data_IF_457714315499
#
_entry.id   IF_457714315499
#
_cell.length_a   1.000
_cell.length_b   1.000
_cell.length_c   1.000
_cell.angle_alpha   90.00
_cell.angle_beta   90.00
_cell.angle_gamma   90.00
#
_symmetry.space_group_name_H-M   'P 1'
#
loop_
_entity.id
_entity.type
_entity.pdbx_description
1 polymer ?
#
# COMPACT_ATOMS: atom_id res chain seq x y z
N UNK A 1 -2.65 67.75 8.11
CA UNK A 1 -2.86 66.50 8.30
C UNK A 1 -3.33 65.40 7.61
N UNK A 2 -1.93 64.35 7.44
CA UNK A 2 -2.02 63.47 6.68
C UNK A 2 -2.38 62.30 7.25
N UNK A 3 -3.62 61.55 6.38
CA UNK A 3 -4.11 60.30 6.93
C UNK A 3 -3.11 59.05 6.16
N UNK A 4 -2.99 58.66 6.97
CA UNK A 4 -2.30 56.81 6.10
C UNK A 4 -3.57 55.97 6.24
N UNK A 5 -3.49 55.43 4.95
CA UNK A 5 -4.48 54.36 4.87
C UNK A 5 -3.50 53.10 5.19
N UNK A 6 -4.07 52.50 5.92
CA UNK A 6 -3.15 50.66 6.71
C UNK A 6 -4.21 49.95 5.49
N UNK A 7 -3.42 49.11 4.46
CA UNK A 7 -4.19 48.62 3.37
C UNK A 7 -3.86 47.11 4.24
N UNK A 8 -4.77 46.14 5.02
CA UNK A 8 -5.00 45.06 4.89
C UNK A 8 -5.08 43.73 4.16
N UNK A 9 -4.33 43.60 3.71
CA UNK A 9 -4.23 42.16 2.89
C UNK A 9 -4.65 40.93 3.58
N UNK A 10 -5.74 40.82 3.49
CA UNK A 10 -6.82 39.81 3.46
C UNK A 10 -6.33 38.38 2.62
N UNK A 11 -4.95 37.80 3.56
CA UNK A 11 -4.70 36.19 2.64
C UNK A 11 -5.58 35.25 3.04
N UNK A 12 -7.04 35.27 1.75
CA UNK A 12 -7.78 34.32 1.81
C UNK A 12 -6.87 33.00 1.67
N UNK A 13 -6.52 32.64 2.70
CA UNK A 13 -5.79 31.00 2.69
C UNK A 13 -7.05 30.03 2.48
N UNK A 14 -7.03 29.78 0.89
CA UNK A 14 -8.00 28.88 0.09
C UNK A 14 -7.55 27.71 0.65
N UNK A 15 -7.86 27.38 1.83
CA UNK A 15 -7.97 25.66 2.53
C UNK A 15 -8.89 25.52 2.02
N UNK A 16 -8.38 24.57 0.51
CA UNK A 16 -9.51 23.19 -0.37
C UNK A 16 -8.89 22.46 0.81
N UNK A 17 -9.57 21.98 1.89
CA UNK A 17 -8.88 20.93 2.69
C UNK A 17 -9.17 19.70 2.15
N UNK A 18 -8.12 19.19 1.46
CA UNK A 18 -8.31 17.57 1.97
C UNK A 18 -9.10 16.89 2.81
N UNK A 19 -10.40 16.18 3.04
CA UNK A 19 -11.39 16.13 3.93
C UNK A 19 -10.06 15.14 4.55
N UNK A 20 -9.90 14.90 5.85
CA UNK A 20 -9.23 13.72 6.56
C UNK A 20 -9.51 12.91 6.21
N UNK A 21 -9.28 11.61 5.31
CA UNK A 21 -9.57 10.37 5.11
C UNK A 21 -8.97 9.52 6.40
N UNK A 22 -9.72 9.89 7.69
CA UNK A 22 -9.84 9.17 8.20
C UNK A 22 -11.07 8.96 9.08
N UNK A 23 -11.71 8.04 8.23
CA UNK A 23 -13.47 8.00 8.88
C UNK A 23 -13.31 6.47 9.32
N UNK A 24 -11.99 6.24 10.13
CA UNK A 24 -12.74 5.04 11.08
C UNK A 24 -14.04 5.23 11.86
N UNK A 25 -14.68 4.26 11.84
CA UNK A 25 -16.02 4.50 12.82
C UNK A 25 -15.44 4.56 13.84
N UNK A 26 -15.80 5.44 14.93
CA UNK A 26 -15.52 5.68 16.26
C UNK A 26 -13.96 6.15 17.09
N UNK A 27 -13.63 7.30 16.44
CA UNK A 27 -12.60 7.81 16.95
C UNK A 27 -11.28 7.01 17.97
N UNK A 28 -11.37 5.82 17.55
CA UNK A 28 -10.09 5.11 17.77
C UNK A 28 -8.92 5.02 16.73
N UNK A 29 -8.30 5.97 16.45
CA UNK A 29 -6.86 5.99 16.59
C UNK A 29 -6.45 4.55 16.84
N UNK A 30 -5.98 3.52 16.39
CA UNK A 30 -5.05 2.14 17.14
C UNK A 30 -3.99 3.73 17.00
N UNK A 31 -3.41 4.37 17.87
CA UNK A 31 -1.76 4.49 18.03
C UNK A 31 -1.06 3.87 17.80
N UNK A 32 -0.98 3.68 16.19
CA UNK A 32 -0.10 3.15 15.57
C UNK A 32 1.18 3.96 15.52
N UNK A 33 2.20 4.09 16.67
CA UNK A 33 3.31 4.92 16.57
C UNK A 33 4.59 3.65 16.89
N UNK A 34 5.67 4.29 16.02
CA UNK A 34 7.02 3.70 15.89
C UNK A 34 6.82 3.32 14.24
N UNK A 35 8.24 2.61 13.99
CA UNK A 35 8.49 2.37 12.52
C UNK A 35 8.01 1.39 12.34
N UNK A 36 7.30 1.47 11.00
CA UNK A 36 6.62 -0.44 10.37
C UNK A 36 7.27 -0.67 9.47
N UNK A 37 7.75 -1.72 8.98
CA UNK A 37 8.52 -2.76 7.95
C UNK A 37 7.74 -2.93 6.44
N UNK A 38 7.49 -2.37 5.39
CA UNK A 38 6.82 -2.47 4.35
C UNK A 38 7.93 -3.65 3.35
N UNK A 39 6.87 -4.79 2.86
CA UNK A 39 8.14 -5.55 1.80
C UNK A 39 7.07 -4.90 0.69
N UNK A 40 6.98 -4.87 -0.57
CA UNK A 40 6.22 -5.10 -1.85
C UNK A 40 6.66 -6.19 -2.86
N UNK A 41 5.87 -7.21 -3.10
CA UNK A 41 6.51 -7.88 -4.15
C UNK A 41 5.53 -8.04 -5.09
N UNK A 42 6.49 -7.61 -6.21
CA UNK A 42 5.63 -7.65 -7.70
C UNK A 42 5.92 -8.51 -8.84
N UNK A 43 4.38 -9.24 -9.29
CA UNK A 43 4.31 -9.93 -9.85
C UNK A 43 3.69 -9.66 -11.48
N UNK A 44 3.73 -10.82 -12.39
CA UNK A 44 3.76 -10.79 -13.75
C UNK A 44 2.96 -11.97 -13.95
N UNK A 45 1.95 -11.81 -14.95
CA UNK A 45 1.00 -13.08 -15.60
C UNK A 45 1.80 -13.29 -16.85
N UNK A 46 2.24 -14.87 -17.18
CA UNK A 46 2.86 -14.89 -18.73
C UNK A 46 2.87 -13.99 -19.69
N UNK A 47 0.88 -13.75 -19.59
CA UNK A 47 1.00 -12.75 -20.73
C UNK A 47 0.47 -11.72 -20.24
N UNK A 48 0.38 -11.21 -19.24
CA UNK A 48 0.50 -9.72 -18.57
C UNK A 48 1.40 -9.22 -17.74
N UNK A 49 1.61 -7.91 -18.20
CA UNK A 49 3.29 -7.34 -17.59
C UNK A 49 2.75 -7.08 -16.31
N UNK A 50 3.58 -7.03 -15.34
CA UNK A 50 3.29 -5.92 -14.10
C UNK A 50 2.89 -4.64 -13.89
N UNK A 51 1.61 -4.16 -13.30
CA UNK A 51 1.35 -3.19 -13.14
C UNK A 51 2.04 -1.77 -13.56
N UNK A 52 3.29 -1.83 -12.69
CA UNK A 52 4.73 -0.96 -12.92
C UNK A 52 5.77 -1.47 -12.43
N UNK A 53 6.60 -0.54 -12.72
CA UNK A 53 8.37 -0.78 -12.77
C UNK A 53 8.91 -0.98 -11.24
N UNK A 54 9.68 -1.42 -10.60
CA UNK A 54 10.40 -1.26 -9.68
C UNK A 54 10.78 0.00 -8.58
N UNK A 55 11.22 0.94 -9.71
CA UNK A 55 11.64 2.00 -9.38
C UNK A 55 10.28 3.20 -9.09
N UNK A 56 9.33 2.88 -9.90
CA UNK A 56 7.79 3.48 -9.63
C UNK A 56 7.37 3.37 -8.60
N UNK A 57 7.33 2.05 -8.05
CA UNK A 57 7.09 1.27 -6.60
C UNK A 57 8.00 2.24 -5.58
N UNK A 58 8.75 1.89 -6.15
CA UNK A 58 10.57 2.68 -4.57
C UNK A 58 9.73 3.88 -4.73
N UNK A 59 9.18 4.96 -5.64
CA UNK A 59 9.30 6.56 -5.45
C UNK A 59 7.82 6.45 -5.13
N UNK A 60 6.99 6.07 -5.39
CA UNK A 60 5.72 6.00 -4.13
C UNK A 60 5.21 5.57 -3.22
N UNK A 61 6.42 4.84 -2.66
CA UNK A 61 6.08 4.28 -1.58
C UNK A 61 7.18 5.00 -0.31
N UNK A 62 8.64 5.75 -0.90
CA UNK A 62 9.47 5.88 0.04
C UNK A 62 9.77 7.61 -0.56
N UNK A 63 9.85 7.41 -1.80
CA UNK A 63 10.84 9.07 -2.21
C UNK A 63 10.21 10.10 -2.91
N UNK A 64 8.44 10.23 -3.43
CA UNK A 64 7.92 11.26 -3.91
C UNK A 64 7.46 11.56 -2.76
N UNK A 65 7.00 13.23 -3.00
CA UNK A 65 6.17 14.50 -2.01
C UNK A 65 5.20 13.87 -1.50
N UNK A 66 4.76 12.76 -2.23
CA UNK A 66 3.09 12.59 -1.92
C UNK A 66 3.07 10.45 -1.46
N UNK A 67 4.33 10.33 -1.32
CA UNK A 67 5.12 9.09 -0.84
C UNK A 67 3.91 8.56 0.43
N UNK A 68 3.78 7.07 0.39
CA UNK A 68 2.76 6.39 1.35
C UNK A 68 3.75 6.78 2.78
N UNK A 69 5.20 6.55 2.27
CA UNK A 69 6.15 7.28 4.11
C UNK A 69 5.49 8.37 4.40
N UNK A 70 5.54 9.31 3.65
CA UNK A 70 5.29 10.74 4.01
C UNK A 70 3.78 11.25 4.03
N UNK A 71 2.87 10.11 3.62
CA UNK A 71 1.02 10.64 3.97
C UNK A 71 1.19 10.03 5.14
N UNK A 72 1.84 8.71 5.54
CA UNK A 72 1.51 8.31 7.06
C UNK A 72 2.05 9.08 8.36
N UNK A 73 3.45 9.79 8.20
CA UNK A 73 4.78 10.42 8.60
C UNK A 73 3.50 11.70 9.11
N UNK A 74 3.35 12.62 7.92
CA UNK A 74 2.59 13.72 7.98
C UNK A 74 0.88 13.41 8.82
N UNK A 75 -0.01 12.35 8.28
CA UNK A 75 -1.27 12.36 9.00
C UNK A 75 -0.98 11.71 10.31
N UNK A 76 0.03 11.30 10.65
CA UNK A 76 0.58 10.49 12.32
C UNK A 76 1.00 11.67 13.37
N UNK A 77 1.29 12.65 12.55
CA UNK A 77 1.68 13.85 12.94
C UNK A 77 3.87 13.50 13.26
N UNK A 78 4.10 12.34 13.01
CA UNK A 78 5.04 12.02 13.14
C UNK A 78 5.18 11.33 13.96
N UNK A 79 4.11 10.42 14.52
CA UNK A 79 4.04 9.37 15.34
C UNK A 79 4.22 8.10 14.96
N UNK A 80 4.33 7.80 12.99
CA UNK A 80 4.23 6.43 12.60
C UNK A 80 5.17 7.08 11.70
N UNK A 81 6.04 5.87 11.12
CA UNK A 81 7.13 6.11 9.99
C UNK A 81 7.19 4.57 9.05
N UNK A 82 7.06 4.60 8.19
CA UNK A 82 7.66 3.57 7.54
C UNK A 82 9.40 3.52 7.38
N UNK A 83 9.90 2.46 7.66
CA UNK A 83 11.61 2.09 8.03
C UNK A 83 11.93 2.13 6.67
N UNK A 84 12.85 3.03 6.28
CA UNK A 84 13.60 3.32 5.08
C UNK A 84 14.40 1.99 5.27
N UNK A 85 14.35 0.88 4.03
CA UNK A 85 15.09 -0.19 3.88
C UNK A 85 16.75 -0.15 4.06
N UNK A 86 17.21 -1.21 4.72
CA UNK A 86 18.48 -1.01 5.67
C UNK A 86 19.54 0.06 4.59
N UNK A 87 20.02 0.00 3.42
CA UNK A 87 19.98 0.78 2.63
C UNK A 87 20.27 2.25 2.13
N UNK A 88 18.91 3.14 2.95
CA UNK A 88 18.79 4.42 2.62
C UNK A 88 19.11 5.21 3.90
N UNK A 89 19.98 6.45 3.87
CA UNK A 89 20.28 7.16 4.88
C UNK A 89 19.40 7.64 5.96
N UNK A 90 20.12 7.44 7.22
CA UNK A 90 18.69 7.85 8.53
C UNK A 90 18.06 9.19 7.42
N UNK A 91 18.85 10.37 7.48
CA UNK A 91 18.15 11.61 7.30
C UNK A 91 17.68 11.35 5.88
N UNK A 92 17.21 10.76 5.36
CA UNK A 92 16.29 11.13 3.73
C UNK A 92 17.11 11.58 2.95
N UNK A 93 18.51 11.92 2.85
CA UNK A 93 19.33 13.10 2.05
C UNK A 93 19.72 11.83 0.56
N UNK A 94 19.58 10.39 1.00
CA UNK A 94 19.52 9.12 0.33
C UNK A 94 18.29 8.93 -0.46
N UNK A 95 18.11 8.54 -1.94
CA UNK A 95 16.78 7.83 -2.13
C UNK A 95 16.80 6.07 -2.01
N UNK A 96 15.89 5.64 -1.10
CA UNK A 96 15.41 4.46 -0.84
C UNK A 96 15.99 3.43 -2.61
N UNK A 97 16.57 2.72 -3.00
CA UNK A 97 17.28 2.34 -4.00
C UNK A 97 16.07 1.06 -4.50
N UNK A 98 16.08 0.00 -3.58
CA UNK A 98 15.32 -0.73 -3.71
C UNK A 98 15.04 -1.97 -2.85
N UNK A 99 15.49 -1.82 -1.74
CA UNK A 99 15.94 -3.53 -0.56
C UNK A 99 14.27 -4.03 -0.21
N UNK A 100 13.18 -3.43 -0.47
CA UNK A 100 12.27 -4.11 0.24
C UNK A 100 11.20 -4.27 -0.93
N UNK A 101 11.29 -4.04 -2.14
CA UNK A 101 11.01 -4.11 -3.65
C UNK A 101 11.17 -5.19 -4.24
N UNK A 102 10.71 -6.13 -4.17
CA UNK A 102 10.65 -7.68 -5.00
C UNK A 102 10.45 -7.95 -6.31
N UNK A 103 11.24 -8.37 -7.40
CA UNK A 103 10.63 -8.70 -8.43
C UNK A 103 10.27 -8.14 -10.08
N UNK A 104 9.53 -7.54 -11.09
CA UNK A 104 8.73 -8.61 -10.85
C UNK A 104 9.08 -9.71 -11.17
N UNK A 105 8.50 -10.72 -10.52
CA UNK A 105 8.68 -12.32 -11.35
C UNK A 105 7.10 -12.64 -11.66
N UNK A 106 7.51 -13.18 -13.26
CA UNK A 106 6.34 -13.41 -14.02
C UNK A 106 6.06 -14.89 -13.21
N UNK A 107 5.17 -15.15 -13.04
CA UNK A 107 3.75 -16.40 -12.70
C UNK A 107 3.36 -17.49 -13.94
N UNK A 108 3.91 -18.52 -14.13
CA UNK A 108 3.03 -19.17 -15.04
C UNK A 108 2.04 -19.47 -14.48
N UNK A 109 1.00 -19.86 -15.11
CA UNK A 109 -0.30 -19.84 -14.27
C UNK A 109 -0.89 -20.92 -15.40
N UNK A 110 -1.35 -22.30 -14.75
CA UNK A 110 -1.75 -23.34 -15.93
C UNK A 110 -3.45 -22.51 -15.92
N UNK A 111 -3.53 -23.69 -17.07
CA UNK A 111 -4.83 -23.15 -17.65
C UNK A 111 -6.01 -23.44 -17.02
N UNK A 112 -6.90 -22.85 -16.85
CA UNK A 112 -7.58 -23.24 -16.10
C UNK A 112 -7.66 -22.34 -14.66
N UNK A 113 -6.30 -21.59 -14.12
CA UNK A 113 -6.49 -20.72 -13.23
C UNK A 113 -6.84 -19.59 -12.74
N UNK A 114 -7.47 -19.02 -11.74
CA UNK A 114 -8.58 -17.39 -12.09
C UNK A 114 -7.27 -16.49 -12.18
N UNK A 115 -7.07 -16.05 -13.00
CA UNK A 115 -6.31 -14.91 -12.76
C UNK A 115 -6.86 -13.33 -12.23
N UNK A 116 -7.93 -13.78 -11.78
CA UNK A 116 -8.86 -12.75 -11.48
C UNK A 116 -9.09 -13.19 -9.76
N UNK A 117 -7.76 -12.61 -9.09
CA UNK A 117 -7.95 -12.22 -7.49
C UNK A 117 -9.48 -11.08 -7.04
N UNK A 118 -10.03 -11.45 -6.67
CA UNK A 118 -10.81 -11.13 -6.55
C UNK A 118 -11.92 -11.70 -5.35
N UNK A 119 -12.46 -10.34 -4.56
CA UNK A 119 -13.45 -10.35 -3.29
C UNK A 119 -14.13 -11.72 -2.87
N UNK A 120 -14.68 -12.24 -4.00
CA UNK A 120 -15.18 -13.57 -4.18
C UNK A 120 -14.40 -14.68 -3.76
N UNK A 121 -13.76 -14.85 -4.34
CA UNK A 121 -12.40 -16.04 -4.17
C UNK A 121 -11.71 -15.91 -3.08
N UNK A 122 -11.38 -14.48 -2.47
CA UNK A 122 -10.63 -14.53 -1.26
C UNK A 122 -11.76 -14.88 0.13
N UNK A 123 -12.87 -13.89 0.27
CA UNK A 123 -13.76 -14.53 1.46
C UNK A 123 -14.73 -15.49 1.53
N UNK A 124 -14.92 -16.05 0.58
CA UNK A 124 -15.69 -17.69 0.48
C UNK A 124 -14.45 -18.68 0.83
N UNK A 125 -13.51 -18.21 0.72
CA UNK A 125 -11.81 -19.20 1.15
C UNK A 125 -11.19 -19.23 2.42
N UNK A 126 -11.56 -18.80 3.32
CA UNK A 126 -11.55 -18.52 4.70
C UNK A 126 -12.17 -19.60 5.66
N UNK A 127 -13.18 -19.99 5.16
CA UNK A 127 -14.41 -20.81 5.48
C UNK A 127 -14.17 -22.31 5.00
N UNK A 128 -13.92 -22.37 3.66
CA UNK A 128 -14.13 -24.09 2.63
C UNK A 128 -13.16 -23.87 1.98
N UNK A 129 -11.97 -24.84 1.54
CA UNK A 129 -11.14 -25.03 0.67
C UNK A 129 -11.72 -24.76 -0.85
N UNK A 130 -11.31 -24.25 -1.37
CA UNK A 130 -11.07 -24.51 -2.80
C UNK A 130 -9.60 -24.37 -3.33
N UNK A 131 -8.66 -25.28 -4.44
CA UNK A 131 -8.26 -25.35 -4.39
C UNK A 131 -6.80 -23.97 -4.97
N UNK A 132 -7.73 -22.78 -5.57
CA UNK A 132 -6.90 -21.89 -6.63
C UNK A 132 -6.17 -20.50 -6.24
N UNK A 133 -6.64 -19.60 -4.63
CA UNK A 133 -5.86 -18.65 -4.31
C UNK A 133 -4.95 -18.97 -3.52
N UNK A 134 -4.67 -20.50 -2.48
CA UNK A 134 -3.45 -20.86 -1.58
C UNK A 134 -1.71 -20.89 -2.36
N UNK A 135 -2.31 -21.17 -3.51
CA UNK A 135 -1.08 -21.08 -4.51
C UNK A 135 -0.28 -19.44 -5.01
N UNK A 136 -0.73 -18.45 -5.20
CA UNK A 136 -0.44 -17.36 -5.64
C UNK A 136 1.01 -16.94 -4.75
N UNK A 137 0.33 -16.38 -3.60
CA UNK A 137 1.61 -15.74 -2.80
C UNK A 137 2.17 -16.82 -1.47
N UNK A 138 1.99 -17.69 -1.50
CA UNK A 138 3.18 -18.70 -1.08
C UNK A 138 4.05 -18.89 -2.23
N UNK A 139 3.61 -18.83 -3.40
CA UNK A 139 5.04 -19.22 -4.38
C UNK A 139 5.62 -17.88 -4.73
N UNK A 140 4.61 -16.57 -5.05
CA UNK A 140 5.10 -15.10 -5.34
C UNK A 140 6.48 -14.65 -3.97
N UNK A 141 6.20 -15.37 -2.98
CA UNK A 141 7.32 -15.20 -1.18
C UNK A 141 7.95 -15.47 -1.46
N UNK A 142 7.91 -17.24 -2.19
CA UNK A 142 9.09 -18.37 -2.24
C UNK A 142 10.29 -17.88 -3.38
N UNK A 143 9.01 -17.16 -4.42
CA UNK A 143 10.30 -16.71 -5.60
C UNK A 143 11.22 -15.45 -4.78
N UNK A 144 10.13 -14.95 -4.24
CA UNK A 144 11.23 -13.49 -3.60
C UNK A 144 12.53 -14.25 -2.70
N UNK A 145 12.10 -15.11 -1.62
CA UNK A 145 12.80 -15.79 -0.93
C UNK A 145 13.90 -16.33 -1.30
N UNK A 146 13.81 -17.29 -2.69
CA UNK A 146 14.83 -18.00 -3.14
C UNK A 146 15.93 -17.32 -4.24
N UNK A 147 14.93 -16.04 -4.59
CA UNK A 147 15.85 -15.22 -6.04
C UNK A 147 16.37 -13.57 -5.32
N UNK A 148 15.94 -13.18 -3.82
CA UNK A 148 16.33 -11.83 -3.97
C UNK A 148 16.71 -11.91 -1.98
N UNK A 149 16.53 -12.93 -1.71
CA UNK A 149 16.50 -13.52 -0.08
C UNK A 149 15.56 -12.92 0.86
N UNK A 150 14.37 -13.03 0.28
CA UNK A 150 13.34 -11.93 1.01
C UNK A 150 13.14 -13.03 2.51
N UNK A 151 12.50 -12.82 3.44
CA UNK A 151 12.31 -13.21 4.43
C UNK A 151 10.84 -12.37 5.45
N UNK A 152 9.69 -13.05 5.29
CA UNK A 152 8.52 -12.33 5.64
C UNK A 152 8.88 -11.93 6.94
N UNK A 153 9.31 -12.43 7.91
CA UNK A 153 9.36 -12.00 9.20
C UNK A 153 10.11 -10.53 9.41
N UNK A 154 11.10 -10.64 8.64
CA UNK A 154 11.24 -8.97 8.20
C UNK A 154 10.54 -7.96 8.15
N UNK A 155 9.60 -8.14 7.75
CA UNK A 155 8.31 -6.85 7.76
C UNK A 155 7.07 -7.00 8.36
N UNK A 156 6.45 -6.34 8.84
CA UNK A 156 5.41 -5.84 9.41
C UNK A 156 3.97 -6.08 8.14
N UNK A 157 3.95 -5.69 6.79
CA UNK A 157 3.12 -5.64 6.18
C UNK A 157 4.25 -6.21 4.71
N UNK A 158 3.41 -6.63 3.80
CA UNK A 158 3.58 -7.32 2.54
C UNK A 158 2.37 -6.84 1.74
N UNK A 159 2.52 -6.22 0.84
CA UNK A 159 1.84 -5.73 -0.88
C UNK A 159 2.10 -6.72 -1.41
N UNK A 160 1.48 -7.25 -2.85
CA UNK A 160 1.70 -7.51 -3.93
C UNK A 160 1.55 -6.96 -4.63
N UNK A 161 2.03 -6.24 -5.58
CA UNK A 161 1.70 -5.85 -6.89
C UNK A 161 1.07 -6.68 -7.74
N UNK A 162 -0.20 -6.82 -8.39
CA UNK A 162 -0.21 -8.32 -9.68
C UNK A 162 -0.92 -7.47 -11.01
N UNK A 163 -0.60 -8.04 -11.78
CA UNK A 163 -1.50 -7.11 -12.56
C UNK A 163 -3.33 -8.03 -13.25
N UNK A 164 -3.74 -6.92 -13.04
CA UNK A 164 -5.52 -6.82 -12.86
C UNK A 164 -5.66 -7.84 -13.91
N UNK A 165 -6.56 -8.94 -13.12
CA UNK A 165 -7.26 -9.86 -14.59
C UNK A 165 -8.00 -9.62 -14.47
N UNK A 166 -9.11 -10.01 -15.66
CA UNK A 166 -10.33 -9.89 -16.42
C UNK A 166 -11.89 -9.63 -15.36
N UNK A 167 -12.11 -10.13 -14.78
CA UNK A 167 -13.01 -9.87 -13.55
C UNK A 167 -13.05 -8.90 -12.22
N UNK A 168 -11.65 -8.59 -12.36
CA UNK A 168 -11.26 -7.44 -10.97
C UNK A 168 -12.02 -6.07 -10.75
N UNK A 169 -13.02 -5.88 -12.07
CA UNK A 169 -14.11 -4.89 -12.18
C UNK A 169 -13.41 -3.72 -11.92
N UNK A 170 -13.89 -2.28 -11.36
CA UNK A 170 -13.04 -1.30 -10.88
C UNK A 170 -12.08 -1.32 -9.84
N UNK A 171 -12.17 -2.52 -9.11
CA UNK A 171 -11.35 -2.47 -8.18
C UNK A 171 -9.62 -1.84 -8.04
N UNK A 172 -9.11 -1.82 -7.41
CA UNK A 172 -7.88 -0.90 -7.44
C UNK A 172 -6.98 -1.66 -6.43
N UNK A 173 -7.30 -2.51 -5.57
CA UNK A 173 -6.53 -3.23 -4.59
C UNK A 173 -7.49 -4.15 -3.46
N UNK A 174 -6.68 -4.66 -2.81
CA UNK A 174 -7.88 -5.32 -1.39
C UNK A 174 -6.45 -5.39 -0.56
N UNK A 175 -7.25 -5.12 0.77
CA UNK A 175 -6.59 -6.14 1.87
C UNK A 175 -7.85 -6.58 3.26
N UNK A 176 -7.28 -7.25 3.84
CA UNK A 176 -7.98 -7.62 5.32
C UNK A 176 -7.84 -6.53 6.10
N UNK A 177 -8.65 -5.70 7.07
CA UNK A 177 -8.46 -4.95 8.48
C UNK A 177 -7.72 -6.17 9.69
N UNK A 178 -6.72 -5.22 9.78
CA UNK A 178 -5.87 -5.86 10.76
C UNK A 178 -4.88 -6.97 10.26
N UNK A 179 -5.09 -7.13 8.93
CA UNK A 179 -3.99 -8.01 8.07
C UNK A 179 -2.66 -8.02 7.91
N UNK A 180 -1.58 -8.51 7.60
CA UNK A 180 -0.38 -7.98 7.30
C UNK A 180 0.04 -8.54 5.51
N UNK A 181 -1.34 -8.87 4.89
CA UNK A 181 -0.91 -8.88 3.64
C UNK A 181 -2.65 -8.17 2.89
N UNK A 182 -1.58 -7.51 1.87
CA UNK A 182 -2.32 -6.51 0.87
C UNK A 182 -1.57 -7.01 -0.48
N UNK A 183 -2.84 -6.41 -1.81
CA UNK A 183 -2.66 -6.20 -2.65
C UNK A 183 -2.99 -5.47 -3.53
N UNK A 184 -1.98 -4.99 -4.49
CA UNK A 184 -2.67 -3.83 -5.26
C UNK A 184 -2.72 -4.39 -6.80
N UNK A 185 -3.82 -4.11 -8.08
CA UNK A 185 -3.88 -4.16 -9.60
C UNK A 185 -3.47 -2.68 -9.99
N UNK A 186 -3.83 -1.65 -9.08
CA UNK A 186 -3.19 -0.81 -9.77
C UNK A 186 -2.54 0.30 -8.92
N UNK A 187 -1.14 0.78 -9.16
CA UNK A 187 -0.19 1.35 -9.06
C UNK A 187 -0.57 3.02 -8.23
N UNK A 188 -1.97 3.48 -7.67
CA UNK A 188 -2.11 4.65 -7.19
C UNK A 188 -2.07 4.62 -6.81
N UNK A 189 -1.51 6.17 -5.82
CA UNK A 189 -1.16 6.63 -4.89
C UNK A 189 -2.39 6.41 -3.35
N UNK A 190 -3.58 6.79 -3.51
CA UNK A 190 -4.54 6.61 -3.03
C UNK A 190 -4.76 5.43 -2.90
N UNK A 191 -4.76 4.13 -3.56
CA UNK A 191 -4.94 2.78 -3.44
C UNK A 191 -3.87 2.12 -2.40
N UNK A 192 -2.74 2.57 -2.59
CA UNK A 192 -1.63 2.10 -1.61
C UNK A 192 -1.92 2.72 0.07
N UNK A 193 -2.09 3.91 -0.47
CA UNK A 193 -2.79 4.19 1.20
C UNK A 193 -4.23 3.72 1.48
N UNK A 194 -4.93 3.42 0.49
CA UNK A 194 -6.25 2.62 1.05
C UNK A 194 -5.96 1.26 1.65
N UNK A 195 -4.69 0.87 0.82
CA UNK A 195 -5.13 -1.32 1.31
C UNK A 195 -4.18 -1.27 2.46
N UNK A 196 -3.33 -0.16 2.79
CA UNK A 196 -2.39 -0.11 3.86
C UNK A 196 -3.21 -0.10 4.81
N UNK A 197 -4.14 1.23 5.16
CA UNK A 197 -5.31 1.75 5.64
C UNK A 197 -5.55 0.62 6.35
N UNK A 198 -6.20 -0.37 5.64
CA UNK A 198 -6.70 -1.94 6.42
C UNK A 198 -6.06 -2.41 6.91
N UNK A 199 -4.62 -2.98 6.62
CA UNK A 199 -3.65 -3.58 6.90
C UNK A 199 -3.64 -3.24 8.47
N UNK A 200 -3.61 -2.00 8.52
CA UNK A 200 -3.58 -0.93 9.95
C UNK A 200 -5.34 -0.93 10.90
N UNK A 201 -5.74 -2.07 10.33
CA UNK A 201 -7.31 -1.70 11.17
C UNK A 201 -8.22 -1.03 10.56
N UNK A 202 -7.90 0.03 10.10
CA UNK A 202 -9.16 0.90 9.50
C UNK A 202 -10.36 0.27 8.28
N UNK A 203 -11.12 1.02 8.44
CA UNK A 203 -12.40 0.28 7.78
C UNK A 203 -12.99 1.04 6.79
N UNK A 204 -13.97 1.40 6.18
CA UNK A 204 -14.53 1.99 4.67
C UNK A 204 -14.69 3.61 5.99
N UNK A 205 -15.29 4.28 5.27
CA UNK A 205 -15.18 6.07 6.35
C UNK A 205 -17.37 5.48 6.83
N UNK A 206 -17.87 4.46 5.62
CA UNK A 206 -19.16 4.63 6.16
C UNK A 206 -19.57 2.93 6.74
N UNK A 207 -18.53 1.95 7.02
CA UNK A 207 -18.59 0.90 7.81
C UNK A 207 -18.79 1.03 9.17
N UNK A 208 -19.80 0.75 9.60
CA UNK A 208 -20.20 1.08 11.43
C UNK A 208 -19.53 -0.36 11.25
N UNK A 209 -18.46 -0.61 12.29
CA UNK A 209 -17.94 -1.59 12.72
C UNK A 209 -19.27 -2.14 14.18
N UNK A 210 -19.79 -2.92 14.43
CA UNK A 210 -20.81 -3.24 15.25
C UNK A 210 -19.88 -4.42 16.38
#
# INVERSE_FOLDING_TARGET
>A
MKKRYLTIFSAVLLMMGLAPLFAGSQGQYPAYSGNKRIAIIMLAWQDKACPDTRQNVVNKIWNNSQSLRKYYLDMSRNMMDFALPADAAPDGTVPVTTSSVYGPYTLTIAEGFDKDITYANVESYYGTGGPYLENVFPVARDLAAARDGFKASNYDYIMYVTPKGPSTGSVGGYAGVDDTYSHLYVMRQNYINHELGHNLGLGHSNTVVG
#
